data_IF_367631861068
#
_entry.id   IF_367631861068
#
_cell.length_a   1.000
_cell.length_b   1.000
_cell.length_c   1.000
_cell.angle_alpha   90.00
_cell.angle_beta   90.00
_cell.angle_gamma   90.00
#
_symmetry.space_group_name_H-M   'P 1'
#
loop_
_entity.id
_entity.type
_entity.pdbx_description
1 polymer ?
#
# COMPACT_ATOMS: atom_id res chain seq x y z
N UNK A 1 -21.74 5.42 -1.47
CA UNK A 1 -22.00 4.84 -0.22
C UNK A 1 -22.91 3.65 -0.41
N UNK A 2 -23.23 2.66 -1.84
CA UNK A 2 -23.96 1.41 -1.59
C UNK A 2 -22.61 0.19 -2.45
N UNK A 3 -21.57 1.08 -2.46
CA UNK A 3 -20.45 0.16 -3.17
C UNK A 3 -20.11 -1.32 -2.03
N UNK A 4 -19.70 -1.08 -0.74
CA UNK A 4 -19.17 -1.88 0.37
C UNK A 4 -20.29 -3.05 0.18
N UNK A 5 -21.56 -3.08 0.51
CA UNK A 5 -22.48 -3.63 0.93
C UNK A 5 -22.37 -4.50 -0.36
N UNK A 6 -22.74 -4.11 -1.34
CA UNK A 6 -22.53 -5.06 -3.11
C UNK A 6 -21.21 -5.71 -3.15
N UNK A 7 -20.23 -5.33 -3.00
CA UNK A 7 -18.69 -6.04 -2.84
C UNK A 7 -18.58 -6.89 -1.90
N UNK A 8 -19.50 -6.82 -0.45
CA UNK A 8 -19.90 -7.89 0.57
C UNK A 8 -20.68 -8.85 -0.20
N UNK A 9 -21.91 -8.95 -0.90
CA UNK A 9 -22.64 -10.09 -1.32
C UNK A 9 -22.00 -10.66 -2.35
N UNK A 10 -20.85 -9.54 -3.14
CA UNK A 10 -20.42 -10.26 -4.23
C UNK A 10 -19.40 -11.35 -3.94
N UNK A 11 -18.56 -10.68 -2.95
CA UNK A 11 -17.17 -11.99 -2.22
C UNK A 11 -18.12 -13.03 -1.32
N UNK A 12 -18.85 -12.81 -0.44
CA UNK A 12 -20.18 -13.98 -0.22
C UNK A 12 -20.14 -14.96 -1.41
N UNK A 13 -20.80 -14.61 -2.95
CA UNK A 13 -20.77 -15.58 -3.66
C UNK A 13 -19.47 -15.88 -4.49
N UNK A 14 -19.10 -15.20 -4.60
CA UNK A 14 -17.64 -15.80 -5.14
C UNK A 14 -16.47 -16.10 -4.58
N UNK A 15 -16.15 -16.67 -3.35
CA UNK A 15 -15.41 -16.48 -1.99
C UNK A 15 -14.18 -16.77 -2.42
N UNK A 16 -13.55 -17.14 -3.85
CA UNK A 16 -12.38 -17.60 -4.36
C UNK A 16 -11.80 -16.56 -4.92
N UNK A 17 -12.68 -15.21 -5.34
CA UNK A 17 -12.14 -14.29 -6.22
C UNK A 17 -11.50 -13.14 -5.35
N UNK A 18 -10.25 -13.31 -4.82
CA UNK A 18 -9.38 -12.24 -3.66
C UNK A 18 -9.20 -10.72 -4.15
N UNK A 19 -10.02 -10.82 -5.96
CA UNK A 19 -9.90 -9.60 -6.29
C UNK A 19 -11.01 -8.81 -5.91
N UNK A 20 -12.08 -9.22 -5.29
CA UNK A 20 -13.39 -8.40 -4.44
C UNK A 20 -12.76 -8.31 -3.08
N UNK A 21 -12.14 -9.18 -2.38
CA UNK A 21 -11.38 -8.33 -1.11
C UNK A 21 -10.34 -7.13 -0.98
N UNK A 22 -9.49 -7.53 -2.32
CA UNK A 22 -8.96 -6.06 -2.41
C UNK A 22 -9.97 -4.89 -2.57
N UNK A 23 -10.74 -5.35 -3.89
CA UNK A 23 -11.66 -4.03 -4.09
C UNK A 23 -12.03 -3.18 -2.62
N UNK A 24 -12.56 -4.51 -1.56
CA UNK A 24 -13.47 -3.80 -0.17
C UNK A 24 -12.40 -3.04 0.40
N UNK A 25 -11.05 -3.42 0.48
CA UNK A 25 -9.94 -2.59 1.10
C UNK A 25 -10.01 -0.85 0.74
N UNK A 26 -9.42 -0.89 -0.77
CA UNK A 26 -9.95 0.19 -1.16
C UNK A 26 -11.36 0.56 -0.96
N UNK A 27 -12.43 0.50 -1.00
CA UNK A 27 -13.52 1.04 -0.84
C UNK A 27 -13.79 1.49 0.83
N UNK A 28 -13.35 0.59 1.71
CA UNK A 28 -13.32 0.52 3.05
C UNK A 28 -12.16 2.11 3.01
N UNK A 29 -10.90 1.91 2.49
CA UNK A 29 -9.95 3.40 2.66
C UNK A 29 -10.75 4.20 1.90
N UNK A 30 -11.50 4.72 1.24
CA UNK A 30 -11.87 5.44 0.29
C UNK A 30 -13.11 6.09 1.47
N UNK A 31 -13.48 5.04 2.42
CA UNK A 31 -14.64 5.71 2.76
C UNK A 31 -14.11 6.02 4.34
N UNK A 32 -12.78 6.31 4.68
CA UNK A 32 -11.90 6.55 6.15
C UNK A 32 -11.86 5.70 6.60
N UNK A 33 -12.28 4.06 6.54
CA UNK A 33 -13.05 3.28 7.34
C UNK A 33 -11.36 2.34 7.59
N UNK A 34 -10.49 2.83 7.73
CA UNK A 34 -9.00 2.03 8.13
C UNK A 34 -9.21 0.55 9.00
N UNK A 35 -10.10 0.50 10.09
CA UNK A 35 -10.48 -0.45 10.61
C UNK A 35 -11.00 -1.73 9.59
N UNK A 36 -11.64 -1.22 9.13
CA UNK A 36 -12.31 -2.57 8.06
C UNK A 36 -11.43 -2.95 6.70
N UNK A 37 -10.60 -2.03 6.17
CA UNK A 37 -9.53 -2.17 5.50
C UNK A 37 -8.42 -2.72 5.99
N UNK A 38 -7.78 -2.91 7.19
CA UNK A 38 -6.90 -3.62 8.07
C UNK A 38 -7.16 -5.07 8.18
N UNK A 39 -8.71 -4.79 8.59
CA UNK A 39 -9.45 -6.46 9.00
C UNK A 39 -9.43 -7.29 7.70
N UNK A 40 -10.17 -6.91 6.21
CA UNK A 40 -10.19 -7.42 5.01
C UNK A 40 -8.34 -7.64 4.68
N UNK A 41 -7.65 -7.77 4.90
CA UNK A 41 -6.18 -7.88 4.72
C UNK A 41 -5.70 -8.42 5.56
N UNK A 42 -6.13 -8.55 6.82
CA UNK A 42 -5.70 -9.88 8.15
C UNK A 42 -6.01 -11.00 6.72
N UNK A 43 -7.88 -11.03 6.88
CA UNK A 43 -8.80 -12.44 6.46
C UNK A 43 -8.08 -12.68 5.00
N UNK A 44 -7.53 -12.36 4.46
CA UNK A 44 -6.67 -12.13 2.50
C UNK A 44 -5.55 -12.69 3.40
N UNK A 45 -4.56 -12.74 4.00
CA UNK A 45 -3.41 -13.29 4.94
C UNK A 45 -3.41 -14.77 5.20
N UNK A 46 -4.58 -14.80 5.81
CA UNK A 46 -4.83 -16.29 6.79
C UNK A 46 -5.55 -16.74 5.73
N UNK A 47 -6.22 -16.78 4.64
CA UNK A 47 -6.95 -17.34 3.90
C UNK A 47 -5.56 -18.18 2.82
N UNK A 48 -4.67 -16.82 2.32
CA UNK A 48 -3.70 -17.38 1.94
C UNK A 48 -2.93 -18.36 2.61
N UNK A 49 -2.34 -18.35 4.04
CA UNK A 49 -2.04 -19.07 4.84
C UNK A 49 -2.33 -20.47 5.15
N UNK A 50 -3.61 -20.31 4.86
CA UNK A 50 -4.77 -22.19 5.32
C UNK A 50 -4.44 -22.46 3.55
N UNK A 51 -3.95 -21.87 2.84
CA UNK A 51 -4.33 -22.26 1.44
C UNK A 51 -5.26 -22.40 0.91
N UNK A 52 -6.48 -21.58 0.93
CA UNK A 52 -7.55 -21.73 0.51
C UNK A 52 -7.76 -21.41 -1.07
N UNK A 53 -8.89 -22.04 -1.80
CA UNK A 53 -9.11 -21.33 -2.94
C UNK A 53 -9.26 -20.59 -3.56
N UNK A 54 -8.24 -20.06 -4.49
CA UNK A 54 -8.00 -18.57 -4.97
C UNK A 54 -7.14 -17.89 -4.25
N UNK A 55 -6.92 -18.48 -3.03
CA UNK A 55 -5.62 -17.41 -1.80
C UNK A 55 -4.63 -17.67 -1.52
N UNK A 56 -4.07 -18.94 -2.29
CA UNK A 56 -3.06 -19.65 -1.89
C UNK A 56 -1.91 -19.42 -2.98
N UNK A 57 -2.32 -18.74 -4.09
CA UNK A 57 -1.58 -18.20 -5.63
C UNK A 57 -0.86 -16.43 -5.11
N UNK A 58 -1.69 -16.04 -3.98
CA UNK A 58 -1.16 -14.63 -3.60
C UNK A 58 0.06 -14.41 -2.95
N UNK A 59 0.79 -13.24 -3.62
CA UNK A 59 2.23 -13.34 -3.25
C UNK A 59 1.91 -12.67 -2.16
N UNK A 60 2.74 -12.86 -0.91
CA UNK A 60 2.49 -11.63 0.77
C UNK A 60 2.99 -10.82 0.26
N UNK A 61 4.63 -10.58 -0.37
CA UNK A 61 5.00 -9.42 -1.27
C UNK A 61 3.80 -8.35 -0.95
N UNK A 62 2.61 -8.67 -2.06
CA UNK A 62 1.54 -7.80 -2.45
C UNK A 62 0.75 -7.34 -1.42
N UNK A 63 0.08 -8.23 -0.05
CA UNK A 63 -0.67 -8.04 0.98
C UNK A 63 0.50 -6.91 1.72
N UNK A 64 1.50 -7.21 2.03
CA UNK A 64 2.46 -6.35 2.63
C UNK A 64 2.31 -4.79 2.28
N UNK A 65 2.78 -4.78 0.79
CA UNK A 65 2.78 -3.58 0.00
C UNK A 65 1.15 -2.66 0.29
N UNK A 66 -0.12 -3.74 -0.18
CA UNK A 66 -1.48 -2.95 0.46
C UNK A 66 -1.54 -2.50 1.50
N UNK A 67 -1.19 -3.49 2.86
CA UNK A 67 -1.22 -3.00 4.01
C UNK A 67 -0.42 -1.64 4.60
N UNK A 68 0.89 -2.16 4.00
CA UNK A 68 2.03 -0.46 4.01
C UNK A 68 1.63 0.88 3.50
N UNK A 69 1.21 0.82 2.09
CA UNK A 69 0.40 2.38 1.24
C UNK A 69 -0.60 2.13 2.14
N UNK A 70 -1.83 1.37 2.48
CA UNK A 70 -3.26 1.87 3.55
C UNK A 70 -2.42 2.44 5.12
N UNK A 71 -1.20 2.14 5.72
CA UNK A 71 -0.62 2.42 6.68
C UNK A 71 -0.24 4.13 6.75
N UNK A 72 0.55 4.32 4.97
CA UNK A 72 0.90 5.47 4.80
C UNK A 72 -0.08 6.43 4.97
N UNK A 73 -1.13 6.12 4.29
CA UNK A 73 -2.49 7.25 3.91
C UNK A 73 -3.26 7.37 5.13
N UNK A 74 -3.29 6.62 6.10
CA UNK A 74 -3.42 6.80 7.70
C UNK A 74 -2.29 7.25 8.39
N UNK A 75 -1.53 8.00 7.91
CA UNK A 75 0.11 8.17 8.87
C UNK A 75 0.36 7.45 10.01
N UNK A 76 0.07 5.76 10.07
CA UNK A 76 0.85 4.86 10.83
C UNK A 76 2.28 4.68 10.40
N UNK A 77 2.96 5.77 9.98
CA UNK A 77 4.30 5.77 9.87
C UNK A 77 5.18 4.82 10.16
N UNK A 78 5.60 3.97 11.24
CA UNK A 78 6.18 3.28 11.79
C UNK A 78 5.42 1.81 10.95
N UNK A 79 4.34 1.17 11.20
CA UNK A 79 3.86 0.55 10.57
C UNK A 79 4.11 0.25 8.97
N UNK A 80 3.79 1.58 7.96
CA UNK A 80 3.58 1.45 6.84
C UNK A 80 5.18 1.21 6.27
N UNK A 81 6.40 1.89 7.23
CA UNK A 81 7.76 1.56 7.06
C UNK A 81 8.05 -0.39 7.26
N UNK A 82 7.35 -0.58 8.39
CA UNK A 82 7.66 -2.35 8.46
C UNK A 82 7.46 -2.52 7.40
N UNK A 83 5.87 -2.48 7.11
CA UNK A 83 5.70 -3.33 5.50
C UNK A 83 5.97 -3.32 4.52
N UNK A 84 6.27 -1.84 4.63
CA UNK A 84 6.68 -1.53 3.16
C UNK A 84 8.36 -2.20 2.69
N UNK A 85 8.97 -2.25 3.88
CA UNK A 85 10.58 -2.71 3.79
C UNK A 85 10.17 -4.29 3.90
N UNK A 86 9.47 -5.06 4.29
CA UNK A 86 9.24 -6.24 4.16
C UNK A 86 8.54 -6.58 2.71
N UNK A 87 7.76 -6.20 2.23
CA UNK A 87 7.15 -6.23 0.82
C UNK A 87 8.69 -6.09 -0.19
N UNK A 88 9.78 -5.03 0.16
CA UNK A 88 10.81 -4.63 -0.67
C UNK A 88 12.00 -5.95 -0.50
N UNK A 89 11.99 -6.32 0.90
CA UNK A 89 12.93 -7.65 0.73
C UNK A 89 11.99 -8.72 0.20
N UNK A 90 11.47 -8.93 -0.35
CA UNK A 90 10.38 -9.92 -0.99
C UNK A 90 10.11 -9.71 -2.60
N UNK A 91 11.49 -8.85 -2.86
CA UNK A 91 10.87 -8.42 -4.11
C UNK A 91 10.99 -8.94 -5.73
N UNK A 92 11.49 -10.55 -5.76
CA UNK A 92 11.45 -11.17 -6.36
C UNK A 92 10.07 -10.93 -6.66
N UNK A 93 8.50 -11.27 -5.80
CA UNK A 93 7.20 -11.68 -5.79
C UNK A 93 6.71 -10.21 -5.99
N UNK A 94 7.54 -9.45 -6.25
CA UNK A 94 6.38 -7.64 -6.90
C UNK A 94 6.76 -7.55 -8.16
N UNK A 95 5.35 -7.22 -8.85
CA UNK A 95 5.83 -6.59 -10.15
C UNK A 95 6.12 -5.45 -10.36
N UNK A 96 7.03 -5.05 -11.39
CA UNK A 96 7.83 -3.93 -11.43
C UNK A 96 7.12 -2.42 -11.02
N UNK A 97 6.13 -2.12 -11.31
CA UNK A 97 5.21 -1.53 -10.82
C UNK A 97 5.03 -1.28 -9.22
N UNK A 98 4.72 -2.29 -8.76
CA UNK A 98 4.12 -2.15 -7.36
C UNK A 98 5.39 -2.03 -6.70
N UNK A 99 6.96 -2.58 -7.10
CA UNK A 99 8.26 -2.29 -6.58
C UNK A 99 8.44 -1.20 -6.75
N UNK A 100 8.37 -0.43 -7.63
CA UNK A 100 8.56 1.14 -7.71
C UNK A 100 7.60 1.91 -6.93
N UNK A 101 6.87 1.61 -6.76
CA UNK A 101 5.19 2.37 -5.67
C UNK A 101 6.12 2.11 -4.35
N UNK A 102 6.16 1.13 -3.97
CA UNK A 102 6.94 0.92 -2.40
C UNK A 102 8.20 1.90 -2.57
N UNK A 103 9.08 1.52 -3.26
CA UNK A 103 10.19 2.29 -3.22
C UNK A 103 9.39 4.07 -3.17
N UNK A 104 8.59 4.63 -3.46
CA UNK A 104 8.30 6.07 -3.38
C UNK A 104 7.21 6.05 -2.66
N UNK A 105 6.73 5.36 -1.75
CA UNK A 105 6.03 5.44 -0.84
C UNK A 105 7.20 5.50 0.53
N UNK A 106 7.76 4.33 0.84
CA UNK A 106 9.02 3.88 1.78
C UNK A 106 9.44 5.60 1.96
N UNK A 107 10.20 6.16 0.44
CA UNK A 107 10.73 7.75 0.65
C UNK A 107 9.94 8.63 1.12
N UNK A 108 8.55 8.76 1.03
CA UNK A 108 7.59 9.24 1.59
C UNK A 108 7.62 9.27 3.02
N UNK A 109 7.47 7.68 3.66
CA UNK A 109 7.36 7.43 5.15
C UNK A 109 8.67 7.93 5.62
N UNK A 110 9.85 7.97 5.16
CA UNK A 110 11.05 8.76 6.00
C UNK A 110 11.48 9.95 5.65
N UNK A 111 10.71 10.98 4.44
CA UNK A 111 10.44 12.25 4.96
C UNK A 111 9.38 12.78 5.91
N UNK A 112 8.28 12.35 6.17
CA UNK A 112 7.40 12.42 7.27
C UNK A 112 7.95 12.14 8.65
N UNK A 113 8.86 11.24 8.74
CA UNK A 113 9.59 10.63 9.95
C UNK A 113 10.72 12.07 9.82
N UNK A 114 11.06 12.63 9.03
CA UNK A 114 11.85 13.47 9.04
C UNK A 114 13.27 13.16 9.11
N UNK A 115 13.44 11.67 8.26
CA UNK A 115 14.56 11.06 7.84
C UNK A 115 14.97 11.17 6.32
N UNK A 116 15.35 12.31 6.28
CA UNK A 116 15.66 12.43 4.25
C UNK A 116 16.29 11.88 3.74
N UNK A 117 17.61 11.91 4.32
CA UNK A 117 18.99 10.62 4.08
C UNK A 117 18.25 9.62 3.50
N UNK A 118 17.51 9.00 3.94
CA UNK A 118 17.02 7.78 4.11
C UNK A 118 15.94 7.57 3.14
N UNK A 119 15.21 8.81 2.88
CA UNK A 119 13.96 9.03 1.99
C UNK A 119 14.98 9.10 0.24
N UNK A 120 16.12 9.83 0.97
CA UNK A 120 16.72 10.23 -0.54
C UNK A 120 17.62 8.76 -1.44
N UNK A 121 17.71 7.85 -0.48
CA UNK A 121 18.05 6.27 -0.79
C UNK A 121 16.83 5.73 -1.66
N UNK A 122 15.59 5.79 -0.90
CA UNK A 122 14.56 5.26 -1.91
C UNK A 122 14.24 5.84 -2.61
N UNK A 123 13.90 7.05 -3.13
CA UNK A 123 13.39 7.54 -4.49
C UNK A 123 14.80 7.56 -5.40
N UNK A 124 16.36 7.33 -5.19
CA UNK A 124 17.22 6.82 -6.00
C UNK A 124 16.53 5.78 -6.60
N UNK A 125 16.27 4.80 -5.97
CA UNK A 125 15.51 3.30 -6.20
C UNK A 125 14.71 3.61 -7.14
N UNK A 126 13.75 4.39 -6.94
CA UNK A 126 12.49 4.59 -7.99
C UNK A 126 13.03 5.39 -9.37
N UNK A 127 14.37 6.00 -9.69
CA UNK A 127 14.70 7.03 -10.49
C UNK A 127 15.87 5.09 -11.51
N UNK A 128 16.06 4.24 -10.56
CA UNK A 128 17.01 3.05 -11.50
C UNK A 128 16.33 1.95 -11.61
N UNK A 129 14.26 2.36 -10.76
CA UNK A 129 13.47 0.89 -11.37
C UNK A 129 12.68 1.30 -13.07
N UNK A 130 12.45 3.19 -12.63
CA UNK A 130 11.98 3.23 -14.05
C UNK A 130 11.82 5.16 -14.14
N UNK A 131 13.31 5.03 -14.73
CA UNK A 131 13.80 6.45 -14.78
C UNK A 131 12.65 7.37 -15.85
N UNK A 132 11.78 6.86 -17.16
CA UNK A 132 11.45 7.45 -17.61
C UNK A 132 9.92 7.64 -16.98
N UNK A 133 9.61 7.21 -16.13
CA UNK A 133 8.00 7.13 -15.54
C UNK A 133 7.97 8.41 -14.38
N UNK A 134 6.65 8.97 -14.65
CA UNK A 134 5.94 9.86 -13.77
C UNK A 134 6.18 9.91 -11.83
N UNK A 135 6.42 8.27 -11.75
CA UNK A 135 7.15 7.81 -10.45
C UNK A 135 8.65 8.67 -10.23
N UNK A 136 8.99 8.44 -11.16
CA UNK A 136 10.54 8.64 -11.20
C UNK A 136 10.38 10.49 -11.05
N UNK A 137 9.79 11.09 -11.90
CA UNK A 137 9.74 12.33 -11.84
C UNK A 137 9.16 13.29 -10.48
N UNK A 138 7.80 12.52 -9.85
CA UNK A 138 7.76 12.75 -8.61
C UNK A 138 9.12 12.33 -7.78
N UNK A 139 9.89 11.79 -7.81
CA UNK A 139 10.81 10.71 -6.42
C UNK A 139 11.98 12.27 -6.74
N UNK A 140 12.23 12.28 -8.43
CA UNK A 140 13.26 13.52 -8.50
C UNK A 140 13.12 14.94 -7.79
N UNK A 141 11.26 15.12 -7.51
CA UNK A 141 11.18 16.01 -6.91
C UNK A 141 11.11 15.90 -5.55
N UNK A 142 10.95 15.15 -4.79
CA UNK A 142 11.42 15.01 -3.54
C UNK A 142 12.50 14.81 -2.84
N UNK A 143 13.49 14.51 -4.10
CA UNK A 143 15.21 14.66 -3.79
C UNK A 143 15.44 16.36 -3.75
N UNK A 144 14.70 17.10 -4.21
CA UNK A 144 15.39 18.31 -3.77
C UNK A 144 14.31 18.89 -2.97
N UNK A 145 13.31 19.07 -2.80
CA UNK A 145 11.76 19.24 -1.42
C UNK A 145 11.30 17.86 -1.27
N UNK A 146 12.05 17.72 0.35
CA UNK A 146 10.97 16.81 0.77
C UNK A 146 9.39 16.43 0.82
N UNK A 147 9.48 15.59 0.84
CA UNK A 147 7.63 14.98 0.59
C UNK A 147 7.46 15.44 1.86
N UNK A 148 5.95 16.20 1.77
CA UNK A 148 5.07 17.02 2.66
C UNK A 148 3.95 16.64 2.27
N UNK A 149 2.98 15.81 3.32
CA UNK A 149 0.86 15.63 3.13
C UNK A 149 0.90 17.11 2.77
N UNK A 150 0.39 16.73 1.75
CA UNK A 150 -0.49 18.79 1.82
C UNK A 150 -1.80 18.30 2.85
N UNK A 151 -2.12 19.11 3.28
CA UNK A 151 -3.28 19.36 4.38
C UNK A 151 -4.60 18.87 3.35
N UNK A 152 -5.23 18.01 3.67
CA UNK A 152 -6.28 17.59 2.64
C UNK A 152 -7.40 17.59 3.81
N UNK A 153 -8.75 17.91 3.25
CA UNK A 153 -9.60 18.22 4.15
C UNK A 153 -10.38 17.49 5.09
N UNK A 154 -9.90 15.90 4.66
CA UNK A 154 -10.07 14.55 5.98
C UNK A 154 -9.52 14.81 7.27
N UNK A 155 -8.16 15.54 7.48
CA UNK A 155 -7.58 15.74 8.43
C UNK A 155 -8.38 16.43 9.66
N UNK A 156 -9.50 17.11 9.12
CA UNK A 156 -10.37 17.81 10.15
C UNK A 156 -12.45 16.96 10.68
N UNK A 157 -11.86 15.68 10.54
CA UNK A 157 -12.57 14.76 11.27
C UNK A 157 -12.34 14.02 12.10
N UNK A 158 -11.40 14.28 13.47
CA UNK A 158 -11.46 13.54 14.86
C UNK A 158 -11.59 14.85 15.67
#
# INVERSE_FOLDING_TARGET
RQAIPLLRTLAQRFPENYLLRFEQVEMYSDAGDKANALKVLGEVDALREAGAPGYAQIKPAKILYLRGNLQFWYGDLPQAEANLKSALARNDELEMGTKTLAWLRLGQVYDLQKRHTEAAGAYREVLKLAPESDLASEAKGYLSNPYRRKKTSQETAA
#
